data_IF_293940537987
#
_entry.id   IF_293940537987
#
_cell.length_a   1.000
_cell.length_b   1.000
_cell.length_c   1.000
_cell.angle_alpha   90.00
_cell.angle_beta   90.00
_cell.angle_gamma   90.00
#
_symmetry.space_group_name_H-M   'P 1'
#
loop_
_entity.id
_entity.type
_entity.pdbx_description
1 polymer ?
#
# COMPACT_ATOMS: atom_id res chain seq x y z
N UNK A 1 0.54 24.32 15.89
CA UNK A 1 0.52 22.66 15.14
C UNK A 1 -0.88 22.41 14.32
N UNK A 2 -0.37 21.76 13.42
CA UNK A 2 -1.08 21.47 12.15
C UNK A 2 -1.54 19.70 12.46
N UNK A 3 -2.61 19.44 12.82
CA UNK A 3 -2.68 17.70 12.80
C UNK A 3 -2.52 17.18 11.64
N UNK A 4 -1.92 15.82 11.48
CA UNK A 4 -1.87 15.01 10.47
C UNK A 4 -2.48 13.56 10.53
N UNK A 5 -2.90 13.66 9.44
CA UNK A 5 -3.91 12.48 9.06
C UNK A 5 -3.43 11.75 8.01
N UNK A 6 -3.58 10.48 8.87
CA UNK A 6 -2.87 8.92 8.00
C UNK A 6 -4.27 8.29 8.17
N UNK A 7 -3.91 7.53 6.48
CA UNK A 7 -4.84 6.30 6.46
C UNK A 7 -3.55 5.24 6.08
N UNK A 8 -4.55 4.18 6.96
CA UNK A 8 -4.02 2.56 6.85
C UNK A 8 -4.07 1.83 5.54
N UNK A 9 -3.43 0.73 5.22
CA UNK A 9 -3.25 0.03 4.10
C UNK A 9 -5.05 -0.80 4.22
N UNK A 10 -5.68 -1.02 3.12
CA UNK A 10 -6.63 -1.59 3.04
C UNK A 10 -6.50 -3.32 3.67
N UNK A 11 -7.61 -3.95 4.54
CA UNK A 11 -7.39 -4.70 5.25
C UNK A 11 -8.53 -5.55 4.58
N UNK A 12 -9.48 -5.86 4.05
CA UNK A 12 -10.40 -6.13 3.10
C UNK A 12 -9.92 -6.74 2.22
N UNK A 13 -10.38 -7.93 1.60
CA UNK A 13 -10.05 -8.27 -0.12
C UNK A 13 -10.89 -7.64 -0.59
N UNK A 14 -11.01 -6.81 -1.42
CA UNK A 14 -10.91 -6.05 -2.54
C UNK A 14 -10.79 -6.67 -4.01
N UNK A 15 -11.12 -6.59 -5.33
CA UNK A 15 -10.72 -6.61 -6.46
C UNK A 15 -9.89 -5.92 -6.51
N UNK A 16 -8.42 -6.04 -7.45
CA UNK A 16 -7.56 -5.26 -7.16
C UNK A 16 -7.87 -3.68 -7.89
N UNK A 17 -8.21 -3.42 -8.60
CA UNK A 17 -8.88 -2.42 -9.56
C UNK A 17 -9.91 -1.35 -8.94
N UNK A 18 -10.63 -2.30 -7.77
CA UNK A 18 -11.38 -1.39 -6.78
C UNK A 18 -10.72 -0.83 -5.54
N UNK A 19 -9.32 -1.59 -5.70
CA UNK A 19 -8.59 -1.26 -4.24
C UNK A 19 -7.06 0.01 -5.13
N UNK A 20 -7.37 -0.26 -6.35
CA UNK A 20 -6.41 0.76 -7.12
C UNK A 20 -7.45 2.35 -7.10
N UNK A 21 -8.18 2.15 -7.99
CA UNK A 21 -9.31 3.26 -7.83
C UNK A 21 -9.74 3.58 -6.17
N UNK A 22 -9.52 3.56 -5.34
CA UNK A 22 -9.85 3.64 -3.99
C UNK A 22 -8.14 4.50 -3.68
N UNK A 23 -7.11 4.05 -3.73
CA UNK A 23 -6.27 5.05 -3.83
C UNK A 23 -5.99 6.06 -4.50
N UNK A 24 -6.10 6.23 -6.13
CA UNK A 24 -6.80 7.13 -6.59
C UNK A 24 -6.81 8.13 -6.25
N UNK A 25 -8.20 8.02 -5.39
CA UNK A 25 -9.48 9.04 -5.33
C UNK A 25 -8.71 9.68 -3.35
N UNK A 26 -8.41 8.58 -3.39
CA UNK A 26 -7.56 8.65 -1.50
C UNK A 26 -6.24 9.91 -2.10
N UNK A 27 -5.71 9.98 -3.23
CA UNK A 27 -3.68 10.53 -3.67
C UNK A 27 -4.94 11.94 -3.92
N UNK A 28 -5.89 11.94 -4.91
CA UNK A 28 -6.54 13.41 -5.58
C UNK A 28 -7.70 14.20 -4.97
N UNK A 29 -8.39 13.63 -3.88
CA UNK A 29 -9.84 13.90 -3.45
C UNK A 29 -9.54 14.18 -1.86
N UNK A 30 -8.06 13.47 -1.31
CA UNK A 30 -8.27 13.96 0.65
C UNK A 30 -7.39 14.68 0.91
N UNK A 31 -7.95 15.21 1.76
CA UNK A 31 -6.79 16.10 2.56
C UNK A 31 -6.19 15.18 3.40
N UNK A 32 -5.10 13.95 3.32
CA UNK A 32 -4.40 13.20 4.02
C UNK A 32 -3.00 13.46 3.68
N UNK A 33 -2.12 13.26 4.89
CA UNK A 33 -0.83 13.41 4.81
C UNK A 33 0.07 12.50 4.08
N UNK A 34 -0.11 11.30 5.00
CA UNK A 34 0.26 9.85 4.47
C UNK A 34 -0.73 8.93 4.15
N UNK A 35 -0.47 7.84 3.08
CA UNK A 35 -0.93 7.03 3.09
C UNK A 35 0.17 5.65 2.94
N UNK A 36 -0.45 4.22 3.41
CA UNK A 36 -0.07 3.50 3.68
C UNK A 36 -0.84 2.14 2.58
N UNK A 37 0.31 1.82 2.02
CA UNK A 37 -0.09 1.23 0.39
C UNK A 37 0.36 -0.26 0.78
N UNK A 38 -0.15 -1.61 0.26
CA UNK A 38 0.61 -2.75 0.01
C UNK A 38 -0.44 -3.80 0.59
N UNK A 39 0.19 -5.04 0.99
CA UNK A 39 -0.47 -6.40 1.28
C UNK A 39 -0.05 -6.94 3.27
N UNK A 40 -0.93 -6.31 4.25
CA UNK A 40 -0.40 -6.50 5.66
C UNK A 40 -1.20 -8.27 6.24
N UNK A 41 -2.05 -8.73 5.22
CA UNK A 41 -3.22 -9.72 5.80
C UNK A 41 -2.21 -11.33 5.30
N UNK A 42 -2.07 -11.39 4.12
CA UNK A 42 -1.80 -12.35 3.30
C UNK A 42 -0.82 -12.07 1.88
N UNK A 43 0.49 -12.58 2.33
CA UNK A 43 1.07 -13.85 1.47
C UNK A 43 0.17 -13.79 0.12
N UNK A 44 -0.83 -14.86 -0.20
CA UNK A 44 -1.90 -14.92 -1.57
C UNK A 44 -2.87 -13.62 -1.84
N UNK A 45 -2.68 -12.70 -1.53
CA UNK A 45 -3.30 -11.81 -2.16
C UNK A 45 -2.47 -10.27 -2.73
N UNK A 46 -1.22 -10.22 -2.19
CA UNK A 46 -0.29 -9.27 -3.26
C UNK A 46 -0.36 -9.81 -4.34
N UNK A 47 0.12 -10.94 -5.19
CA UNK A 47 -0.02 -10.91 -6.73
C UNK A 47 -0.95 -10.08 -7.56
N UNK A 48 -2.29 -10.22 -6.98
CA UNK A 48 -3.00 -9.40 -7.86
C UNK A 48 -3.39 -7.90 -7.85
N UNK A 49 -2.91 -7.85 -6.98
CA UNK A 49 -2.57 -5.79 -6.88
C UNK A 49 -1.16 -5.59 -7.18
N UNK A 50 -0.02 -6.15 -6.88
CA UNK A 50 1.44 -6.04 -7.57
C UNK A 50 1.26 -5.29 -8.66
N UNK A 51 1.01 -5.89 -9.78
CA UNK A 51 1.04 -4.73 -11.06
C UNK A 51 0.88 -3.16 -10.93
N UNK A 52 -0.07 -2.44 -9.72
CA UNK A 52 -1.23 -1.99 -9.59
C UNK A 52 -0.24 -1.09 -8.75
N UNK A 53 1.15 -1.06 -7.95
CA UNK A 53 1.45 -0.60 -6.70
C UNK A 53 2.27 0.53 -6.98
N UNK A 54 2.81 0.27 -7.93
CA UNK A 54 4.28 1.39 -8.68
C UNK A 54 3.28 2.53 -9.24
N UNK A 55 2.61 2.17 -9.80
CA UNK A 55 1.35 3.36 -10.19
C UNK A 55 0.64 4.65 -9.10
N UNK A 56 0.16 2.98 -8.19
CA UNK A 56 -0.59 3.74 -6.59
C UNK A 56 0.60 4.74 -6.13
N UNK A 57 1.62 4.48 -5.78
CA UNK A 57 2.60 5.14 -5.29
C UNK A 57 3.43 6.33 -5.85
N UNK A 58 3.38 6.34 -7.52
CA UNK A 58 3.87 7.61 -8.38
C UNK A 58 2.65 8.16 -7.68
N UNK A 59 1.30 8.00 -8.13
CA UNK A 59 0.08 8.99 -8.16
C UNK A 59 0.33 9.43 -6.71
N UNK A 60 0.29 8.85 -5.76
CA UNK A 60 0.46 9.45 -4.42
C UNK A 60 1.58 10.50 -3.88
N UNK A 61 2.28 10.17 -4.36
CA UNK A 61 3.59 11.51 -4.63
C UNK A 61 3.42 12.48 -5.40
N UNK A 62 3.07 12.18 -6.84
CA UNK A 62 2.57 13.43 -7.30
C UNK A 62 1.72 13.90 -6.65
N UNK A 63 0.48 13.49 -5.63
CA UNK A 63 -0.32 14.69 -5.18
C UNK A 63 0.11 15.24 -3.63
N UNK A 64 1.30 15.13 -3.47
CA UNK A 64 2.67 15.62 -2.42
C UNK A 64 2.23 14.82 -1.13
N UNK A 65 1.84 13.86 -1.68
CA UNK A 65 1.39 13.09 0.04
C UNK A 65 2.39 11.77 0.06
N UNK A 66 2.67 11.80 1.49
CA UNK A 66 3.84 10.52 1.94
C UNK A 66 3.07 9.07 1.03
N UNK A 67 3.59 8.16 0.42
CA UNK A 67 3.60 7.12 0.66
C UNK A 67 4.45 6.27 1.68
N UNK A 68 3.68 5.15 2.11
CA UNK A 68 4.33 4.23 2.80
C UNK A 68 4.18 3.01 2.51
N UNK A 69 5.01 2.18 1.82
CA UNK A 69 5.05 0.44 1.63
C UNK A 69 5.16 -0.30 3.05
N UNK A 70 4.00 -0.82 2.65
CA UNK A 70 3.66 -1.69 4.32
C UNK A 70 3.69 -3.20 3.42
N UNK A 71 4.37 -4.20 4.58
CA UNK A 71 4.38 -5.35 4.66
C UNK A 71 3.66 -6.05 5.42
N UNK A 72 3.53 -7.40 5.36
CA UNK A 72 3.21 -8.48 6.00
C UNK A 72 2.96 -8.24 7.40
N UNK A 73 1.86 -8.11 8.11
CA UNK A 73 1.95 -8.11 9.72
C UNK A 73 2.25 -9.28 10.18
N UNK A 74 1.93 -10.61 9.76
CA UNK A 74 2.92 -11.95 10.27
C UNK A 74 3.05 -12.63 9.36
N UNK A 75 4.39 -12.61 9.75
CA UNK A 75 5.25 -13.41 8.78
C UNK A 75 5.40 -14.83 9.41
N UNK A 76 4.73 -15.80 8.71
CA UNK A 76 4.75 -17.38 9.38
C UNK A 76 5.69 -18.27 8.43
N UNK A 77 5.80 -17.83 7.35
CA UNK A 77 6.34 -19.16 6.35
C UNK A 77 7.32 -18.80 5.28
N UNK A 78 7.91 -19.77 5.14
CA UNK A 78 9.38 -19.02 4.03
C UNK A 78 9.10 -18.00 3.21
N UNK A 79 7.98 -18.48 1.87
CA UNK A 79 7.22 -17.57 1.37
C UNK A 79 7.08 -16.16 2.03
N UNK A 80 6.47 -16.10 3.27
CA UNK A 80 6.66 -14.45 3.50
C UNK A 80 7.59 -13.90 3.80
N UNK A 81 8.64 -14.67 4.33
CA UNK A 81 9.79 -13.79 4.69
C UNK A 81 10.27 -13.39 3.70
N UNK A 82 10.43 -14.14 2.21
CA UNK A 82 10.98 -14.35 0.93
C UNK A 82 10.49 -12.68 0.32
N UNK A 83 8.59 -12.44 0.54
CA UNK A 83 8.15 -11.30 0.25
C UNK A 83 8.80 -10.33 0.72
N UNK A 84 8.39 -10.02 2.38
CA UNK A 84 8.71 -9.24 2.99
C UNK A 84 10.35 -9.07 2.96
N UNK A 85 11.52 -10.10 2.58
CA UNK A 85 12.80 -9.63 2.40
C UNK A 85 12.89 -8.77 0.90
N UNK A 86 12.06 -9.23 -0.16
CA UNK A 86 12.41 -8.29 -1.57
C UNK A 86 12.06 -6.77 -1.48
N UNK A 87 11.19 -6.75 -0.87
CA UNK A 87 10.18 -5.19 -0.44
C UNK A 87 11.22 -4.74 0.13
N UNK A 88 12.18 -5.16 1.50
CA UNK A 88 12.63 -4.23 1.95
C UNK A 88 13.95 -3.82 1.29
N UNK A 89 14.55 -5.04 0.07
CA UNK A 89 15.47 -4.85 -0.30
C UNK A 89 15.73 -3.94 -1.58
N UNK A 90 14.63 -3.28 -2.09
CA UNK A 90 13.87 -2.65 -3.06
C UNK A 90 13.77 -1.39 -2.71
N UNK A 91 15.25 -0.95 -2.09
CA UNK A 91 15.54 0.62 -2.36
C UNK A 91 16.88 1.21 -2.96
#
# INVERSE_FOLDING_TARGET
MTAKLTIGPVLFYWPAEQKRDFYYRVADETNVDTIYVGEVVCSKRAPFFDPYIGDVIERIQKSGKTAVLSTLSEVMIKHDRKMVKSICEAE
#
